data_IF_103480721733
#
_entry.id   IF_103480721733
#
_cell.length_a   1.000
_cell.length_b   1.000
_cell.length_c   1.000
_cell.angle_alpha   90.00
_cell.angle_beta   90.00
_cell.angle_gamma   90.00
#
_symmetry.space_group_name_H-M   'P 1'
#
loop_
_entity.id
_entity.type
_entity.pdbx_description
1 polymer ?
#
# COMPACT_ATOMS: atom_id res chain seq x y z
N UNK A 1 47.79 31.66 9.50
CA UNK A 1 47.51 31.18 9.00
C UNK A 1 47.03 30.66 9.51
N UNK A 2 46.21 29.86 8.80
CA UNK A 2 46.30 29.61 8.86
C UNK A 2 44.88 28.57 9.19
N UNK A 3 44.25 28.31 9.56
CA UNK A 3 43.61 27.43 9.94
C UNK A 3 42.09 27.70 9.95
N UNK A 4 41.63 28.50 9.68
CA UNK A 4 40.31 28.58 9.48
C UNK A 4 39.46 27.63 8.90
N UNK A 5 39.69 27.16 7.61
CA UNK A 5 39.10 26.45 6.78
C UNK A 5 38.16 25.42 7.75
N UNK A 6 38.71 24.80 8.45
CA UNK A 6 38.25 23.75 8.57
C UNK A 6 36.39 23.43 9.28
N UNK A 7 36.45 24.50 9.72
CA UNK A 7 35.15 24.61 10.20
C UNK A 7 33.78 24.22 9.24
N UNK A 8 34.37 24.37 7.94
CA UNK A 8 33.51 24.06 7.05
C UNK A 8 32.91 23.30 7.01
N UNK A 9 33.51 21.94 7.41
CA UNK A 9 33.17 20.71 7.84
C UNK A 9 32.18 19.87 7.96
N UNK A 10 31.73 20.91 9.13
CA UNK A 10 30.80 20.79 10.29
C UNK A 10 29.50 21.05 9.42
N UNK A 11 28.95 21.63 8.74
CA UNK A 11 28.29 22.43 8.17
C UNK A 11 27.15 21.24 7.47
N UNK A 12 28.46 20.70 6.83
CA UNK A 12 28.07 19.14 5.60
C UNK A 12 27.21 18.13 6.76
N UNK A 13 27.60 17.77 8.19
CA UNK A 13 27.40 16.72 8.39
C UNK A 13 25.79 17.49 9.05
N UNK A 14 25.47 18.26 9.21
CA UNK A 14 24.82 18.98 10.02
C UNK A 14 23.09 18.91 8.92
N UNK A 15 23.81 19.08 8.05
CA UNK A 15 22.06 18.89 6.97
C UNK A 15 21.92 17.93 6.77
N UNK A 16 22.88 16.64 6.77
CA UNK A 16 22.31 14.91 6.43
C UNK A 16 21.52 14.75 7.75
N UNK A 17 21.69 15.46 9.43
CA UNK A 17 21.07 14.52 10.23
C UNK A 17 19.91 15.37 10.11
N UNK A 18 19.72 16.34 9.63
CA UNK A 18 18.36 16.46 9.58
C UNK A 18 17.01 15.98 9.05
N UNK A 19 17.93 15.36 8.19
CA UNK A 19 16.32 13.93 7.82
C UNK A 19 15.54 13.74 8.54
N UNK A 20 14.63 13.47 8.61
CA UNK A 20 13.46 12.73 9.80
C UNK A 20 13.37 11.44 8.72
N UNK A 21 13.58 9.97 9.58
CA UNK A 21 12.86 8.90 8.26
C UNK A 21 11.62 8.79 8.61
N UNK A 22 11.28 8.50 7.50
CA UNK A 22 9.57 8.11 7.12
C UNK A 22 9.68 7.16 8.00
N UNK A 23 7.91 7.08 8.64
CA UNK A 23 7.77 6.05 9.15
C UNK A 23 7.50 4.91 7.72
N UNK A 24 8.13 3.47 8.51
CA UNK A 24 8.07 2.74 7.80
C UNK A 24 6.28 1.95 7.35
N UNK A 25 6.17 1.64 6.09
CA UNK A 25 4.52 0.90 6.00
C UNK A 25 4.56 -0.27 7.13
N UNK A 26 3.48 -0.62 7.20
CA UNK A 26 2.93 -1.60 7.44
C UNK A 26 3.09 -2.73 6.88
N UNK A 27 2.85 -2.47 5.86
CA UNK A 27 2.43 -3.67 4.34
C UNK A 27 2.91 -2.69 3.32
N UNK A 28 3.33 -3.79 1.80
CA UNK A 28 3.57 -3.15 0.47
C UNK A 28 2.89 -3.68 -0.22
N UNK A 29 2.33 -3.07 -1.05
CA UNK A 29 1.39 -4.03 -2.60
C UNK A 29 2.62 -4.22 -3.35
N UNK A 30 2.93 -5.38 -3.68
CA UNK A 30 4.28 -5.90 -4.43
C UNK A 30 3.91 -6.19 -5.68
N UNK A 31 2.46 -6.35 -6.15
CA UNK A 31 1.99 -6.04 -7.05
C UNK A 31 0.52 -6.61 -7.41
N UNK A 32 -0.29 -6.09 -8.23
CA UNK A 32 -1.94 -5.60 -8.52
C UNK A 32 -2.18 -5.74 -9.86
N UNK A 33 -3.38 -6.34 -10.17
CA UNK A 33 -3.98 -6.39 -11.60
C UNK A 33 -5.28 -6.41 -11.80
N UNK A 34 -6.17 -5.36 -12.03
CA UNK A 34 -7.53 -5.54 -12.19
C UNK A 34 -7.55 -5.72 -13.83
N UNK A 35 -8.80 -6.82 -14.05
CA UNK A 35 -8.87 -6.93 -15.35
C UNK A 35 -10.80 -7.29 -15.23
N UNK A 36 -11.24 -6.23 -16.24
CA UNK A 36 -12.52 -6.52 -16.42
C UNK A 36 -12.95 -6.93 -17.83
N UNK A 37 -13.96 -8.33 -17.35
CA UNK A 37 -14.88 -8.81 -17.84
C UNK A 37 -15.87 -8.42 -18.39
N UNK A 38 -16.90 -9.18 -19.35
CA UNK A 38 -17.69 -8.97 -20.01
C UNK A 38 -18.98 -8.58 -18.51
N UNK A 39 -19.09 -9.13 -17.37
CA UNK A 39 -19.68 -8.95 -16.27
C UNK A 39 -19.40 -8.77 -14.91
N UNK A 40 -17.78 -9.00 -14.80
CA UNK A 40 -17.32 -8.71 -13.67
C UNK A 40 -15.75 -7.78 -13.86
N UNK A 41 -15.16 -7.39 -12.54
CA UNK A 41 -13.84 -7.16 -12.31
C UNK A 41 -13.54 -8.18 -11.13
N UNK A 42 -12.27 -8.38 -12.00
CA UNK A 42 -11.49 -9.42 -10.97
C UNK A 42 -10.22 -8.35 -10.60
N UNK A 43 -9.92 -8.51 -9.36
CA UNK A 43 -8.51 -8.32 -8.49
C UNK A 43 -7.51 -9.01 -8.26
N UNK A 44 -6.50 -9.75 -8.71
CA UNK A 44 -5.47 -10.33 -7.79
C UNK A 44 -4.36 -9.57 -7.27
N UNK A 45 -3.71 -9.97 -6.26
CA UNK A 45 -2.28 -8.94 -6.38
C UNK A 45 -1.32 -9.82 -4.92
N UNK A 46 -0.55 -9.61 -4.63
CA UNK A 46 0.30 -9.77 -3.76
C UNK A 46 0.54 -8.62 -2.70
N UNK A 47 1.32 -8.96 -1.52
CA UNK A 47 1.36 -7.91 -0.37
C UNK A 47 2.09 -8.38 0.93
N UNK A 48 3.03 -7.76 1.02
CA UNK A 48 4.62 -8.03 2.27
C UNK A 48 4.00 -7.12 3.42
N UNK A 49 4.21 -7.95 4.01
CA UNK A 49 4.61 -7.54 5.47
C UNK A 49 5.25 -6.63 5.72
N UNK A 50 5.85 -5.58 5.87
CA UNK A 50 7.03 -4.72 6.10
C UNK A 50 7.32 -3.98 7.68
N UNK A 51 6.19 -4.04 7.90
CA UNK A 51 6.26 -3.47 9.79
C UNK A 51 6.85 -4.43 10.57
N UNK A 52 7.28 -4.31 11.58
CA UNK A 52 8.00 -4.77 12.65
C UNK A 52 7.30 -5.86 13.53
N UNK A 53 6.17 -5.91 13.03
CA UNK A 53 5.34 -7.16 13.74
C UNK A 53 4.57 -8.07 12.84
N UNK A 54 3.76 -8.90 13.29
CA UNK A 54 3.06 -9.92 12.76
C UNK A 54 1.90 -9.35 12.72
N UNK A 55 0.91 -9.34 11.65
CA UNK A 55 -0.38 -9.02 11.41
C UNK A 55 -1.66 -10.25 11.22
N UNK A 56 -2.00 -10.14 12.06
CA UNK A 56 -3.98 -10.98 11.75
C UNK A 56 -4.92 -10.10 11.56
N UNK A 57 -5.17 -11.58 10.50
CA UNK A 57 -6.57 -11.05 10.05
C UNK A 57 -6.26 -10.08 9.04
N UNK A 58 -5.36 -9.85 8.28
CA UNK A 58 -5.25 -8.92 7.15
C UNK A 58 -6.64 -8.61 6.51
N UNK A 59 -6.90 -7.53 6.38
CA UNK A 59 -7.97 -7.26 4.64
C UNK A 59 -7.44 -6.22 4.21
N UNK A 60 -7.53 -6.41 2.89
CA UNK A 60 -7.31 -5.91 1.52
C UNK A 60 -8.47 -5.00 1.05
N UNK A 61 -8.41 -3.81 1.19
CA UNK A 61 -10.23 -2.74 0.73
C UNK A 61 -9.53 -2.40 -0.25
N UNK A 62 -10.36 -2.30 -1.59
CA UNK A 62 -10.33 -1.54 -2.66
C UNK A 62 -11.31 -0.77 -3.10
N UNK A 63 -10.74 0.57 -3.15
CA UNK A 63 -12.11 1.39 -3.32
C UNK A 63 -11.49 2.21 -5.02
N UNK A 64 -12.48 1.48 -5.85
CA UNK A 64 -12.91 1.76 -7.10
C UNK A 64 -13.16 3.11 -7.42
N UNK A 65 -12.53 4.24 -8.50
CA UNK A 65 -13.13 5.27 -8.72
C UNK A 65 -12.92 5.32 -9.67
N UNK A 66 -13.90 6.61 -10.30
CA UNK A 66 -14.11 7.11 -11.83
C UNK A 66 -13.32 8.29 -11.92
N UNK A 67 -13.53 8.59 -13.29
CA UNK A 67 -12.38 9.35 -13.99
C UNK A 67 -12.28 10.67 -13.18
N UNK A 68 -13.32 10.85 -12.45
CA UNK A 68 -13.34 12.28 -11.57
C UNK A 68 -12.87 11.68 -9.94
N UNK A 69 -11.85 10.49 -9.97
CA UNK A 69 -11.57 10.12 -8.83
C UNK A 69 -12.56 10.03 -7.43
N UNK A 70 -13.79 10.18 -8.05
CA UNK A 70 -14.55 9.95 -6.67
C UNK A 70 -14.41 8.20 -6.41
N UNK A 71 -15.45 7.77 -5.29
CA UNK A 71 -14.90 5.99 -5.13
C UNK A 71 -16.94 6.12 -5.45
N UNK A 72 -16.88 5.20 -6.37
CA UNK A 72 -18.11 4.30 -6.94
C UNK A 72 -18.55 3.15 -6.18
N UNK A 73 -17.32 2.26 -5.60
CA UNK A 73 -17.91 1.53 -4.75
C UNK A 73 -17.10 0.83 -4.11
N UNK A 74 -16.80 -0.06 -3.11
CA UNK A 74 -15.60 -0.56 -2.23
C UNK A 74 -15.88 -1.99 -2.01
N UNK A 75 -14.94 -2.56 -2.27
CA UNK A 75 -14.75 -4.37 -1.90
C UNK A 75 -13.83 -4.73 -1.48
N UNK A 76 -13.76 -5.79 -0.29
CA UNK A 76 -12.76 -6.58 0.26
C UNK A 76 -12.19 -7.50 -0.13
N UNK A 77 -10.83 -7.94 0.04
CA UNK A 77 -10.42 -9.28 0.18
C UNK A 77 -9.81 -9.71 1.33
N UNK A 78 -9.77 -11.13 1.63
CA UNK A 78 -9.28 -11.28 2.99
C UNK A 78 -8.09 -12.24 2.43
N UNK A 79 -6.60 -11.80 3.26
CA UNK A 79 -5.89 -12.97 3.20
C UNK A 79 -5.77 -14.18 3.93
N UNK A 80 -5.90 -15.57 2.90
CA UNK A 80 -5.84 -16.55 3.60
C UNK A 80 -5.36 -16.88 4.73
N UNK A 81 -4.10 -16.71 5.50
CA UNK A 81 -3.42 -17.21 6.23
C UNK A 81 -4.21 -15.98 7.12
N UNK A 82 -4.22 -16.35 8.58
CA UNK A 82 -5.05 -16.18 9.34
C UNK A 82 -3.54 -14.84 10.12
N UNK A 83 -2.24 -15.03 9.86
CA UNK A 83 -1.33 -14.27 10.35
C UNK A 83 -0.27 -14.11 9.40
N UNK A 84 0.31 -13.59 9.29
CA UNK A 84 1.77 -12.99 8.14
C UNK A 84 2.67 -12.69 9.23
N UNK A 85 3.75 -12.95 9.60
CA UNK A 85 4.75 -13.17 10.03
C UNK A 85 5.51 -11.68 9.00
N UNK A 86 6.32 -11.08 9.58
CA UNK A 86 7.09 -9.85 8.80
C UNK A 86 8.09 -10.50 8.09
N UNK A 87 8.07 -9.64 6.89
CA UNK A 87 8.58 -10.51 5.49
C UNK A 87 7.60 -11.69 4.84
N UNK A 88 6.63 -11.80 5.09
CA UNK A 88 5.85 -12.65 4.43
C UNK A 88 4.81 -12.13 3.54
N UNK A 89 4.89 -12.76 2.28
CA UNK A 89 3.36 -12.28 1.37
C UNK A 89 2.54 -13.16 1.43
N UNK A 90 1.25 -12.34 1.22
CA UNK A 90 -0.18 -12.67 1.30
C UNK A 90 -0.63 -12.42 -0.02
N UNK A 91 -1.57 -13.37 -0.52
CA UNK A 91 -1.94 -13.45 -1.62
C UNK A 91 -3.71 -13.04 -1.76
N UNK A 92 -3.63 -12.16 -2.76
CA UNK A 92 -5.21 -11.19 -2.47
C UNK A 92 -5.51 -11.59 -3.78
N UNK A 93 -7.44 -11.99 -3.71
CA UNK A 93 -8.42 -12.06 -4.91
C UNK A 93 -9.37 -11.57 -4.42
N UNK A 94 -10.12 -10.93 -5.61
CA UNK A 94 -11.12 -10.37 -5.38
C UNK A 94 -11.94 -10.09 -6.32
N UNK A 95 -13.48 -10.45 -6.60
CA UNK A 95 -14.17 -10.65 -7.92
C UNK A 95 -15.46 -9.77 -7.22
N UNK A 96 -15.47 -8.85 -8.35
CA UNK A 96 -17.13 -7.97 -8.05
C UNK A 96 -17.86 -8.11 -9.63
N UNK A 97 -18.91 -7.53 -9.03
CA UNK A 97 -19.85 -7.52 -10.38
C UNK A 97 -19.25 -6.22 -11.17
N UNK A 98 -19.75 -5.93 -12.46
CA UNK A 98 -18.90 -4.80 -13.48
C UNK A 98 -19.19 -3.55 -12.42
N UNK A 99 -18.46 -2.59 -12.14
CA UNK A 99 -18.92 -1.14 -11.78
C UNK A 99 -18.38 -0.53 -13.44
N UNK A 100 -19.51 0.26 -13.84
CA UNK A 100 -19.15 0.37 -14.97
C UNK A 100 -18.28 1.83 -15.69
N UNK A 101 -18.55 2.98 -14.33
CA UNK A 101 -18.02 4.17 -14.40
C UNK A 101 -16.36 3.70 -13.90
N UNK A 102 -16.16 3.03 -13.21
CA UNK A 102 -14.37 2.38 -12.14
C UNK A 102 -13.74 2.24 -13.24
N UNK A 103 -12.61 3.42 -13.28
CA UNK A 103 -11.53 3.17 -14.60
C UNK A 103 -10.49 3.16 -13.65
N UNK A 104 -10.33 3.14 -12.30
CA UNK A 104 -9.01 2.98 -11.35
C UNK A 104 -9.56 2.76 -9.59
N UNK A 105 -8.21 1.70 -9.17
CA UNK A 105 -8.72 1.67 -8.09
C UNK A 105 -7.39 1.95 -7.19
N UNK A 106 -7.65 2.14 -5.85
CA UNK A 106 -6.51 2.30 -4.62
C UNK A 106 -7.20 1.03 -3.65
N UNK A 107 -6.12 0.99 -3.07
CA UNK A 107 -5.84 -0.21 -1.99
C UNK A 107 -5.84 0.29 -0.53
N UNK A 108 -6.48 0.07 0.63
CA UNK A 108 -6.50 0.32 1.66
C UNK A 108 -6.35 -1.30 2.41
N UNK A 109 -5.45 -1.11 3.67
CA UNK A 109 -5.11 -1.98 4.51
C UNK A 109 -5.66 -2.20 5.75
N UNK A 110 -6.78 -3.28 6.46
CA UNK A 110 -7.08 -3.26 8.18
C UNK A 110 -6.70 -4.58 8.79
N UNK A 111 -6.17 -4.37 10.02
CA UNK A 111 -5.88 -5.55 10.78
C UNK A 111 -7.24 -5.97 11.63
N UNK A 112 -7.01 -6.86 11.90
CA UNK A 112 -8.19 -7.83 12.98
C UNK A 112 -9.07 -7.04 13.30
N UNK A 113 -8.09 -6.17 13.96
CA UNK A 113 -9.11 -4.72 14.83
C UNK A 113 -9.60 -3.79 14.22
N UNK A 114 -9.72 -3.44 12.71
CA UNK A 114 -10.03 -2.75 12.12
C UNK A 114 -9.17 -1.37 12.15
N UNK A 115 -8.13 -1.60 12.49
CA UNK A 115 -7.04 -0.44 12.47
C UNK A 115 -6.45 -0.51 11.13
N UNK A 116 -6.76 1.10 10.27
CA UNK A 116 -6.12 1.38 9.21
C UNK A 116 -4.64 0.88 9.50
N UNK A 117 -4.16 0.38 8.18
CA UNK A 117 -2.29 -0.17 8.49
C UNK A 117 -1.62 1.08 7.41
N UNK A 118 -0.35 1.59 7.54
CA UNK A 118 0.01 2.29 6.32
C UNK A 118 0.44 1.34 5.21
N UNK A 119 0.15 1.53 3.87
CA UNK A 119 0.52 1.16 2.84
C UNK A 119 1.59 1.69 1.81
N UNK A 120 2.68 1.03 1.90
CA UNK A 120 3.04 1.71 0.38
C UNK A 120 2.90 1.19 -0.98
N UNK A 121 2.81 1.85 -1.62
CA UNK A 121 2.31 1.17 -3.13
C UNK A 121 1.02 1.09 -3.44
N UNK A 122 -0.22 1.54 -2.53
CA UNK A 122 -1.42 2.01 -2.28
C UNK A 122 -2.07 2.42 -4.17
N UNK A 123 -1.47 2.91 -4.50
CA UNK A 123 -2.02 3.11 -6.54
C UNK A 123 -2.56 4.75 -6.54
N UNK A 124 -2.93 5.23 -7.27
CA UNK A 124 -4.12 4.26 -7.88
C UNK A 124 -3.60 3.24 -9.36
N UNK A 125 -4.47 2.38 -9.22
CA UNK A 125 -3.88 1.06 -10.23
C UNK A 125 -5.18 1.37 -11.30
N UNK A 126 -5.18 0.87 -12.48
CA UNK A 126 -5.56 1.00 -13.62
C UNK A 126 -6.60 -0.39 -13.81
N UNK A 127 -7.67 -0.34 -14.38
CA UNK A 127 -8.49 -2.00 -14.53
C UNK A 127 -8.05 -1.63 -16.12
N UNK A 128 -7.41 -3.11 -16.44
CA UNK A 128 -7.29 -3.09 -17.38
C UNK A 128 -8.83 -3.76 -18.90
#
# INVERSE_FOLDING_TARGET
MKVSSIALLSLALVASAQQKPKKAADVQILETRAVREPTRIIVDGKVRVTGDKPLHGLVIVFDFRSPEKEVVTTQKAIIDEDILETGREGVFHSEMADAARAVKYTIRAFDMHEKELRIANAGPFPIE
#
